data_IF_284265126082
#
_entry.id   IF_284265126082
#
_cell.length_a   1.000
_cell.length_b   1.000
_cell.length_c   1.000
_cell.angle_alpha   90.00
_cell.angle_beta   90.00
_cell.angle_gamma   90.00
#
_symmetry.space_group_name_H-M   'P 1'
#
loop_
_entity.id
_entity.type
_entity.pdbx_description
1 polymer ?
#
# COMPACT_ATOMS: atom_id res chain seq x y z
N UNK A 1 -22.56 -12.15 -25.26
CA UNK A 1 -22.60 -10.38 -24.17
C UNK A 1 -21.70 -9.07 -25.06
N UNK A 2 -22.58 -8.54 -25.12
CA UNK A 2 -21.85 -7.35 -25.72
C UNK A 2 -21.00 -6.47 -25.21
N UNK A 3 -19.87 -6.33 -25.92
CA UNK A 3 -18.63 -5.51 -25.55
C UNK A 3 -19.07 -4.28 -24.77
N UNK A 4 -19.01 -4.63 -23.36
CA UNK A 4 -18.98 -2.96 -22.47
C UNK A 4 -18.11 -1.99 -23.17
N UNK A 5 -18.78 -0.72 -23.08
CA UNK A 5 -18.34 0.45 -23.93
C UNK A 5 -17.89 1.12 -22.69
N UNK A 6 -16.45 2.56 -22.90
CA UNK A 6 -15.79 2.89 -22.29
C UNK A 6 -16.85 4.13 -21.20
N UNK A 7 -17.88 4.65 -21.76
CA UNK A 7 -18.68 5.15 -20.97
C UNK A 7 -20.02 4.02 -20.14
N UNK A 8 -19.93 3.06 -20.16
CA UNK A 8 -20.59 2.31 -19.42
C UNK A 8 -19.76 1.68 -18.10
N UNK A 9 -18.25 1.69 -18.58
CA UNK A 9 -17.54 1.61 -17.11
C UNK A 9 -17.11 2.74 -16.91
N UNK A 10 -16.68 3.85 -17.09
CA UNK A 10 -17.61 5.34 -16.84
C UNK A 10 -18.63 4.97 -15.82
N UNK A 11 -19.83 4.92 -16.12
CA UNK A 11 -21.04 4.92 -15.57
C UNK A 11 -20.86 3.84 -14.01
N UNK A 12 -20.67 2.80 -14.60
CA UNK A 12 -19.60 1.90 -13.08
C UNK A 12 -19.05 2.45 -12.11
N UNK A 13 -18.21 3.15 -12.43
CA UNK A 13 -17.03 3.74 -11.86
C UNK A 13 -17.68 4.75 -10.98
N UNK A 14 -18.75 5.85 -11.28
CA UNK A 14 -19.70 6.60 -11.00
C UNK A 14 -20.12 6.12 -9.79
N UNK A 15 -21.19 5.07 -10.32
CA UNK A 15 -21.74 3.86 -9.19
C UNK A 15 -21.71 3.44 -7.82
N UNK A 16 -20.00 3.20 -8.23
CA UNK A 16 -19.15 2.77 -7.22
C UNK A 16 -18.78 3.67 -6.22
N UNK A 17 -18.78 4.99 -6.58
CA UNK A 17 -18.02 6.03 -6.11
C UNK A 17 -19.47 7.29 -4.95
N UNK A 18 -20.44 6.78 -5.81
CA UNK A 18 -21.68 7.36 -5.30
C UNK A 18 -22.06 6.72 -4.36
N UNK A 19 -21.63 7.71 -2.95
CA UNK A 19 -22.81 7.07 -1.60
C UNK A 19 -24.48 7.37 -1.75
N UNK A 20 -24.96 5.94 -0.95
CA UNK A 20 -26.01 6.50 -1.45
C UNK A 20 -27.03 7.55 0.00
N UNK A 21 -27.23 8.87 -0.63
CA UNK A 21 -27.75 9.84 0.55
C UNK A 21 -28.53 9.32 1.70
N UNK A 22 -29.32 8.40 1.62
CA UNK A 22 -29.95 7.93 2.53
C UNK A 22 -29.79 6.95 3.21
N UNK A 23 -28.33 6.01 2.75
CA UNK A 23 -27.71 5.59 3.91
C UNK A 23 -26.82 5.47 4.65
N UNK A 24 -26.56 5.45 5.96
CA UNK A 24 -25.81 5.50 7.01
C UNK A 24 -24.26 4.59 6.67
N UNK A 25 -24.06 4.42 5.59
CA UNK A 25 -23.29 3.65 4.99
C UNK A 25 -22.89 2.59 3.92
N UNK A 26 -21.71 2.00 3.45
CA UNK A 26 -21.93 0.73 2.71
C UNK A 26 -22.17 -0.21 3.58
N UNK A 27 -23.03 -0.99 2.77
CA UNK A 27 -23.54 -2.11 3.15
C UNK A 27 -24.81 -2.76 1.82
N UNK A 28 -24.90 -3.70 1.68
CA UNK A 28 -25.52 -4.72 1.14
C UNK A 28 -26.57 -4.32 0.61
N UNK A 29 -27.24 -4.36 -0.48
CA UNK A 29 -28.37 -3.83 -0.74
C UNK A 29 -28.49 -2.57 -1.03
N UNK A 30 -27.41 -1.47 -0.85
CA UNK A 30 -27.48 -0.36 -1.76
C UNK A 30 -27.18 -0.03 -2.97
N UNK A 31 -27.52 1.01 -3.95
CA UNK A 31 -26.76 0.96 -5.42
C UNK A 31 -25.38 0.82 -5.84
N UNK A 32 -24.72 1.61 -4.59
CA UNK A 32 -23.04 1.73 -4.31
C UNK A 32 -22.40 0.13 -4.22
N UNK A 33 -23.00 -0.80 -3.17
CA UNK A 33 -23.07 -2.10 -3.42
C UNK A 33 -22.97 -2.88 -4.51
N UNK A 34 -24.11 -2.54 -4.89
CA UNK A 34 -24.50 -3.71 -6.38
C UNK A 34 -23.38 -3.59 -7.34
N UNK A 35 -23.31 -1.75 -7.61
CA UNK A 35 -22.08 -1.88 -8.23
C UNK A 35 -20.54 -2.49 -8.03
N UNK A 36 -20.34 -2.27 -6.71
CA UNK A 36 -19.31 -3.04 -6.03
C UNK A 36 -19.09 -4.39 -6.61
N UNK A 37 -20.34 -5.06 -6.29
CA UNK A 37 -20.70 -6.91 -6.89
C UNK A 37 -20.47 -7.08 -8.21
N UNK A 38 -20.89 -6.03 -8.99
CA UNK A 38 -21.25 -5.52 -10.74
C UNK A 38 -19.78 -5.64 -11.25
N UNK A 39 -19.07 -4.97 -10.95
CA UNK A 39 -17.47 -4.88 -11.03
C UNK A 39 -16.23 -5.82 -10.47
N UNK A 40 -17.13 -6.85 -9.61
CA UNK A 40 -16.27 -7.98 -9.22
C UNK A 40 -16.96 -9.13 -10.01
N UNK A 41 -17.58 -8.79 -10.90
CA UNK A 41 -18.21 -10.29 -11.27
C UNK A 41 -17.89 -10.40 -13.20
N UNK A 42 -16.85 -9.44 -13.14
CA UNK A 42 -16.52 -8.79 -14.71
C UNK A 42 -15.61 -9.62 -14.93
N UNK A 43 -15.25 -10.53 -16.04
CA UNK A 43 -14.41 -11.33 -16.60
C UNK A 43 -13.81 -10.87 -18.19
N UNK A 44 -14.98 -10.02 -18.66
CA UNK A 44 -14.45 -9.34 -20.16
C UNK A 44 -12.97 -9.25 -19.79
N UNK A 45 -11.75 -9.59 -20.66
CA UNK A 45 -10.29 -9.26 -20.28
C UNK A 45 -10.49 -7.58 -21.83
N UNK A 46 -11.20 -7.75 -22.54
CA UNK A 46 -10.90 -6.38 -23.31
C UNK A 46 -11.03 -5.72 -22.73
N UNK A 47 -11.97 -5.56 -21.10
CA UNK A 47 -12.02 -4.17 -20.53
C UNK A 47 -10.53 -3.63 -20.51
N UNK A 48 -9.36 -4.49 -19.95
CA UNK A 48 -8.10 -4.11 -19.39
C UNK A 48 -7.77 -3.00 -20.38
N UNK A 49 -7.63 -2.88 -21.31
CA UNK A 49 -6.99 -1.39 -22.63
C UNK A 49 -8.21 -0.58 -22.33
N UNK A 50 -9.80 -0.84 -21.97
CA UNK A 50 -10.60 0.61 -21.42
C UNK A 50 -10.53 0.87 -20.15
N UNK A 51 -9.83 -0.05 -19.50
CA UNK A 51 -9.59 1.16 -17.79
C UNK A 51 -8.13 1.55 -17.92
N UNK A 52 -7.47 0.98 -18.85
CA UNK A 52 -5.73 1.47 -18.97
C UNK A 52 -6.07 3.14 -19.34
N UNK A 53 -6.92 3.32 -20.56
CA UNK A 53 -6.81 5.08 -21.36
C UNK A 53 -7.93 5.68 -20.04
N UNK A 54 -9.09 5.03 -19.23
CA UNK A 54 -9.37 5.67 -17.66
C UNK A 54 -8.62 6.34 -17.04
N UNK A 55 -7.66 5.59 -16.49
CA UNK A 55 -6.34 5.59 -15.60
C UNK A 55 -5.29 6.53 -16.21
N UNK A 56 -5.32 6.36 -17.34
CA UNK A 56 -3.72 7.59 -18.08
C UNK A 56 -4.83 9.30 -18.50
N UNK A 57 -6.06 8.85 -18.58
CA UNK A 57 -6.64 10.21 -18.61
C UNK A 57 -6.93 10.91 -17.62
N UNK A 58 -6.49 10.26 -16.45
CA UNK A 58 -7.20 11.11 -15.18
C UNK A 58 -5.92 10.97 -14.02
N UNK A 59 -4.85 11.86 -14.78
CA UNK A 59 -3.64 11.43 -13.96
C UNK A 59 -3.31 12.34 -12.69
N UNK A 60 -4.05 13.27 -12.51
CA UNK A 60 -3.81 14.64 -11.38
C UNK A 60 -4.87 13.93 -9.81
N UNK A 61 -5.01 15.16 -9.02
CA UNK A 61 -5.63 14.87 -7.72
C UNK A 61 -7.02 14.33 -8.03
N UNK A 62 -7.43 15.45 -8.45
CA UNK A 62 -9.09 15.11 -8.86
C UNK A 62 -9.17 13.79 -9.53
N UNK A 63 -8.61 13.02 -10.17
CA UNK A 63 -8.65 12.05 -10.48
C UNK A 63 -8.83 10.69 -9.87
N UNK A 64 -8.20 10.68 -8.02
CA UNK A 64 -7.49 9.91 -7.64
C UNK A 64 -8.83 8.98 -7.42
N UNK A 65 -9.83 9.35 -7.33
CA UNK A 65 -10.61 8.50 -6.77
C UNK A 65 -11.49 7.55 -7.91
N UNK A 66 -11.18 8.01 -9.22
CA UNK A 66 -11.49 7.41 -10.59
C UNK A 66 -10.50 6.43 -10.55
N UNK A 67 -9.47 6.59 -10.49
CA UNK A 67 -8.50 5.68 -10.69
C UNK A 67 -8.25 4.49 -9.69
N UNK A 68 -8.46 4.83 -8.32
CA UNK A 68 -8.68 3.82 -7.56
C UNK A 68 -9.96 2.78 -8.11
N UNK A 69 -10.83 3.17 -8.39
CA UNK A 69 -11.67 2.27 -8.53
C UNK A 69 -11.64 1.67 -10.03
N UNK A 70 -11.25 2.35 -10.96
CA UNK A 70 -10.68 1.66 -11.82
C UNK A 70 -9.35 0.62 -11.86
N UNK A 71 -8.60 0.44 -10.95
CA UNK A 71 -7.53 -0.05 -10.26
C UNK A 71 -8.24 -1.30 -9.81
N UNK A 72 -9.45 -0.96 -8.68
CA UNK A 72 -9.94 -2.48 -8.13
C UNK A 72 -10.54 -3.26 -9.19
N UNK A 73 -11.30 -2.67 -10.61
CA UNK A 73 -12.32 -3.34 -11.21
C UNK A 73 -10.95 -4.31 -12.43
N UNK A 74 -9.61 -3.13 -12.59
CA UNK A 74 -8.16 -4.40 -13.36
C UNK A 74 -8.02 -4.95 -12.31
N UNK A 75 -7.69 -5.05 -10.78
CA UNK A 75 -7.01 -6.16 -10.21
C UNK A 75 -7.83 -7.26 -10.06
N UNK A 76 -9.25 -7.22 -10.15
CA UNK A 76 -10.31 -8.23 -10.59
C UNK A 76 -10.44 -9.38 -11.57
N UNK A 77 -10.80 -8.28 -12.97
CA UNK A 77 -9.70 -8.88 -13.84
C UNK A 77 -8.67 -9.81 -13.71
N UNK A 78 -7.33 -9.53 -13.50
CA UNK A 78 -6.04 -10.07 -12.81
C UNK A 78 -6.34 -11.50 -12.38
N UNK A 79 -7.33 -11.38 -11.07
CA UNK A 79 -7.51 -12.12 -10.53
C UNK A 79 -8.37 -13.22 -10.99
N UNK A 80 -9.06 -12.76 -12.02
CA UNK A 80 -10.06 -13.98 -12.71
C UNK A 80 -9.10 -14.55 -13.87
N UNK A 81 -8.57 -13.61 -14.13
CA UNK A 81 -7.04 -14.52 -15.41
C UNK A 81 -6.47 -13.83 -15.82
N UNK A 82 -5.41 -14.23 -15.56
CA UNK A 82 -3.88 -13.27 -15.06
C UNK A 82 -3.73 -13.48 -16.64
N UNK A 83 -3.05 -11.86 -17.08
CA UNK A 83 -2.67 -11.12 -18.24
C UNK A 83 -1.52 -10.46 -18.09
N UNK A 84 -0.17 -11.13 -18.23
CA UNK A 84 1.25 -10.23 -18.39
C UNK A 84 1.41 -8.83 -18.75
N UNK A 85 1.37 -8.41 -20.05
CA UNK A 85 0.88 -7.07 -20.34
C UNK A 85 0.34 -6.50 -19.44
N UNK A 86 -1.03 -6.46 -18.87
CA UNK A 86 -1.78 -5.36 -18.00
C UNK A 86 -1.05 -5.81 -16.52
N UNK A 87 -0.80 -7.03 -15.92
CA UNK A 87 0.24 -7.00 -14.93
C UNK A 87 1.16 -6.01 -14.96
N UNK A 88 1.81 -5.82 -16.45
CA UNK A 88 3.21 -4.90 -16.13
C UNK A 88 2.77 -3.65 -16.08
N UNK A 89 1.76 -3.53 -17.00
CA UNK A 89 0.87 -1.90 -16.93
C UNK A 89 0.56 -1.64 -15.32
N UNK A 90 0.12 -3.01 -14.68
CA UNK A 90 -0.22 -2.30 -12.95
C UNK A 90 1.03 -1.79 -12.00
N UNK A 91 2.06 -2.56 -12.17
CA UNK A 91 2.98 -2.44 -11.72
C UNK A 91 3.63 -1.14 -12.12
N UNK A 92 3.88 -0.82 -13.28
CA UNK A 92 4.12 0.62 -14.19
C UNK A 92 3.27 1.72 -13.14
N UNK A 93 2.13 1.83 -13.33
CA UNK A 93 1.18 2.41 -12.45
C UNK A 93 1.54 2.34 -10.95
N UNK A 94 1.42 1.42 -10.34
CA UNK A 94 1.90 1.18 -8.83
C UNK A 94 3.31 2.24 -8.92
N UNK A 95 4.14 1.93 -9.62
CA UNK A 95 5.31 2.83 -9.71
C UNK A 95 5.14 4.29 -9.55
N UNK A 96 4.29 4.80 -10.22
CA UNK A 96 4.20 6.48 -10.98
C UNK A 96 3.31 6.59 -9.12
N UNK A 97 2.37 5.69 -8.65
CA UNK A 97 1.53 6.09 -7.34
C UNK A 97 2.45 6.30 -6.31
N UNK A 98 3.41 5.02 -6.28
CA UNK A 98 3.89 5.87 -4.99
C UNK A 98 4.76 6.80 -4.81
N UNK A 99 5.10 7.12 -6.01
CA UNK A 99 6.38 8.51 -5.97
C UNK A 99 5.13 9.44 -5.32
N UNK A 100 3.98 9.52 -5.47
CA UNK A 100 2.99 10.80 -4.81
C UNK A 100 2.33 10.01 -3.75
N UNK A 101 3.13 9.04 -2.75
CA UNK A 101 2.78 9.34 -1.05
C UNK A 101 1.78 8.44 -1.23
N UNK A 102 0.87 7.48 -1.47
CA UNK A 102 -0.40 6.61 -1.82
C UNK A 102 -0.38 5.29 -1.56
N UNK A 103 1.18 4.71 -1.12
CA UNK A 103 1.41 3.59 -0.95
C UNK A 103 0.42 2.08 -0.57
N UNK A 104 -0.45 3.29 0.87
CA UNK A 104 -1.13 1.96 1.42
C UNK A 104 -2.15 0.81 0.94
N UNK A 105 -2.93 1.30 -0.16
CA UNK A 105 -3.70 1.10 -0.93
C UNK A 105 -3.72 -0.15 -1.81
N UNK A 106 -2.05 -0.15 -2.60
CA UNK A 106 -1.93 -1.35 -3.50
C UNK A 106 -1.54 -2.84 -2.77
N UNK A 107 -1.68 -3.16 -2.13
CA UNK A 107 -1.35 -4.52 -1.06
C UNK A 107 -2.77 -4.72 -1.73
N UNK A 108 -3.49 -4.46 -1.57
CA UNK A 108 -5.04 -5.16 -1.77
C UNK A 108 -5.09 -5.59 -3.29
N UNK A 109 -4.24 -4.44 -4.31
CA UNK A 109 -4.33 -4.76 -5.81
C UNK A 109 -3.03 -5.68 -6.30
N UNK A 110 -2.96 -6.35 -5.44
CA UNK A 110 -1.83 -7.39 -5.65
C UNK A 110 -1.74 -8.63 -5.31
N UNK A 111 -2.36 -8.49 -4.06
CA UNK A 111 -2.68 -10.01 -3.27
C UNK A 111 -4.13 -10.59 -4.14
N UNK A 112 -4.00 -11.85 -4.04
CA UNK A 112 -5.13 -12.59 -4.47
C UNK A 112 -4.96 -12.89 -6.38
N UNK A 113 -3.77 -11.87 -6.61
CA UNK A 113 -3.30 -12.72 -8.53
C UNK A 113 -2.47 -13.52 -8.63
N UNK A 114 -2.86 -14.44 -9.49
CA UNK A 114 -2.09 -15.29 -9.70
C UNK A 114 -1.20 -15.77 -10.72
N UNK A 115 0.19 -15.63 -10.63
CA UNK A 115 0.82 -14.81 -11.37
C UNK A 115 1.49 -15.59 -11.59
N UNK A 116 2.40 -16.06 -12.68
CA UNK A 116 3.00 -17.62 -13.43
C UNK A 116 4.10 -17.11 -13.03
N UNK A 117 4.94 -18.95 -12.66
CA UNK A 117 6.34 -18.96 -11.76
C UNK A 117 7.46 -17.76 -12.77
N UNK A 118 7.24 -17.52 -14.14
CA UNK A 118 8.33 -16.68 -14.70
C UNK A 118 8.16 -15.38 -14.59
N UNK A 119 6.84 -14.74 -14.15
CA UNK A 119 6.32 -13.58 -14.38
C UNK A 119 7.32 -12.86 -13.91
N UNK A 120 7.74 -11.72 -14.34
CA UNK A 120 8.92 -10.40 -13.60
C UNK A 120 8.33 -9.95 -12.30
N UNK A 121 8.73 -9.70 -11.49
CA UNK A 121 8.78 -9.13 -10.15
C UNK A 121 9.82 -7.67 -10.28
N UNK A 122 10.89 -7.59 -10.79
CA UNK A 122 11.60 -6.55 -10.64
C UNK A 122 10.85 -4.99 -10.40
N UNK A 123 9.86 -4.78 -10.71
CA UNK A 123 9.58 -3.69 -10.64
C UNK A 123 9.14 -3.21 -8.97
N UNK A 124 8.56 -4.38 -8.50
CA UNK A 124 8.12 -4.61 -6.75
C UNK A 124 9.53 -4.55 -6.20
N UNK A 125 10.52 -5.62 -6.15
CA UNK A 125 11.70 -5.04 -5.89
C UNK A 125 12.47 -4.04 -5.82
N UNK A 126 12.46 -3.18 -7.36
CA UNK A 126 12.65 -1.33 -7.05
C UNK A 126 12.02 -0.65 -6.33
N UNK A 127 10.75 -0.77 -6.25
CA UNK A 127 10.01 -0.06 -4.86
C UNK A 127 10.13 -0.34 -3.98
N UNK A 128 10.56 -1.83 -2.96
CA UNK A 128 11.29 -1.78 -2.43
C UNK A 128 12.51 -1.49 -1.62
N UNK A 129 13.39 -1.56 -2.80
CA UNK A 129 14.59 -0.69 -2.85
C UNK A 129 14.47 0.80 -2.14
N UNK A 130 13.54 1.57 -2.96
CA UNK A 130 13.85 2.84 -3.16
C UNK A 130 13.13 3.41 -1.96
N UNK A 131 11.99 2.81 -1.58
CA UNK A 131 10.76 2.84 -0.73
C UNK A 131 11.17 3.00 0.58
N UNK A 132 9.98 4.07 1.45
CA UNK A 132 10.32 3.87 2.77
C UNK A 132 10.21 2.44 3.50
N UNK A 133 10.26 2.67 4.73
CA UNK A 133 10.27 1.38 5.67
C UNK A 133 8.29 0.79 5.17
N UNK A 134 7.72 1.38 5.08
CA UNK A 134 6.32 1.02 4.93
C UNK A 134 6.21 0.28 3.63
N UNK A 135 6.90 0.72 2.37
CA UNK A 135 6.97 0.60 1.08
C UNK A 135 7.68 -1.02 1.27
N UNK A 136 8.70 -0.72 1.97
CA UNK A 136 9.32 -2.20 1.79
C UNK A 136 8.49 -3.23 2.47
N UNK A 137 7.98 -2.76 3.72
CA UNK A 137 7.25 -4.04 4.42
C UNK A 137 6.27 -4.76 3.39
N UNK A 138 5.07 -3.19 3.19
CA UNK A 138 4.43 -4.00 1.93
C UNK A 138 4.39 -4.79 1.45
N UNK A 139 5.53 -4.03 -0.05
CA UNK A 139 6.10 -4.79 -1.14
C UNK A 139 6.71 -6.45 -0.53
N UNK A 140 7.27 -6.21 0.46
CA UNK A 140 8.21 -7.64 1.12
C UNK A 140 6.95 -8.91 1.10
N UNK A 141 5.56 -8.34 1.56
CA UNK A 141 4.91 -9.26 2.10
C UNK A 141 4.29 -9.87 0.59
N UNK A 142 4.04 -8.88 -0.70
CA UNK A 142 3.47 -9.33 -1.65
C UNK A 142 4.66 -10.33 -2.17
N UNK A 143 5.85 -9.81 -2.44
CA UNK A 143 7.18 -11.30 -2.88
C UNK A 143 7.26 -11.83 -2.10
N UNK A 144 6.75 -12.33 -0.83
CA UNK A 144 6.67 -13.70 0.13
C UNK A 144 5.40 -14.60 -0.37
N UNK A 145 4.10 -13.99 -0.82
CA UNK A 145 3.02 -14.80 -1.29
C UNK A 145 3.36 -14.72 -2.53
N UNK A 146 4.10 -14.49 -3.78
CA UNK A 146 4.64 -14.83 -4.92
C UNK A 146 5.54 -15.96 -4.63
N UNK A 147 6.69 -15.66 -3.90
CA UNK A 147 7.52 -16.81 -4.27
C UNK A 147 6.55 -18.18 -3.22
N UNK A 148 5.77 -18.27 -2.36
CA UNK A 148 5.37 -19.33 -1.91
C UNK A 148 4.34 -19.59 -3.22
N UNK A 149 3.77 -18.88 -3.92
CA UNK A 149 3.16 -19.74 -5.33
C UNK A 149 3.88 -19.63 -6.18
N UNK A 150 5.13 -19.85 -6.30
CA UNK A 150 6.14 -20.04 -6.65
C UNK A 150 6.92 -19.35 -7.69
N UNK A 151 6.92 -18.11 -7.85
CA UNK A 151 7.69 -17.10 -8.25
C UNK A 151 9.32 -17.17 -7.96
N UNK A 152 10.01 -17.18 -9.49
CA UNK A 152 11.35 -17.61 -9.01
C UNK A 152 12.14 -16.43 -8.51
N UNK A 153 11.86 -15.42 -9.23
CA UNK A 153 12.41 -14.45 -8.80
C UNK A 153 11.74 -13.45 -7.55
N UNK A 154 10.68 -14.00 -7.00
CA UNK A 154 10.50 -13.35 -5.23
C UNK A 154 10.89 -14.52 -4.77
N UNK A 155 11.28 -15.90 -5.21
CA UNK A 155 12.54 -16.50 -4.04
C UNK A 155 13.80 -16.20 -3.72
N UNK A 156 14.21 -16.01 -4.96
CA UNK A 156 15.21 -15.69 -4.88
C UNK A 156 15.70 -14.28 -3.70
N UNK A 157 14.55 -13.49 -4.37
CA UNK A 157 15.14 -12.03 -3.72
C UNK A 157 14.35 -11.76 -1.97
N UNK A 158 13.41 -12.69 -1.74
CA UNK A 158 12.96 -13.08 -0.32
C UNK A 158 14.44 -13.07 1.14
N UNK A 159 15.26 -13.39 0.94
CA UNK A 159 16.29 -13.58 2.08
C UNK A 159 16.68 -12.16 2.24
N UNK A 160 16.92 -11.53 0.93
CA UNK A 160 17.78 -10.51 1.06
C UNK A 160 16.58 -9.38 1.70
N UNK A 161 15.31 -9.31 1.17
CA UNK A 161 14.41 -8.19 1.58
C UNK A 161 13.99 -8.52 3.18
N UNK A 162 14.18 -9.81 3.49
CA UNK A 162 13.87 -9.78 4.89
C UNK A 162 15.03 -9.41 5.80
N UNK A 163 16.26 -9.76 5.67
CA UNK A 163 17.63 -8.56 6.00
C UNK A 163 17.19 -7.83 5.74
N UNK A 164 16.96 -7.04 4.93
CA UNK A 164 16.68 -5.17 4.72
C UNK A 164 15.83 -4.76 5.65
N UNK A 165 14.62 -5.59 5.88
CA UNK A 165 13.78 -5.28 6.72
C UNK A 165 13.98 -4.89 7.90
N UNK A 166 14.57 -6.23 8.56
CA UNK A 166 15.45 -6.48 9.92
C UNK A 166 16.28 -4.78 9.74
N UNK A 167 16.76 -5.47 9.55
CA UNK A 167 17.98 -3.52 9.51
C UNK A 167 17.65 -3.00 9.53
N UNK A 168 16.50 -2.06 8.25
CA UNK A 168 15.75 -0.91 8.89
C UNK A 168 15.25 -0.77 10.33
N UNK A 169 14.44 -2.28 10.51
CA UNK A 169 13.75 -1.98 11.89
C UNK A 169 14.86 -1.86 13.17
N UNK A 170 15.93 -2.58 13.15
CA UNK A 170 16.97 -1.95 14.10
C UNK A 170 17.83 -0.51 13.96
N UNK A 171 17.66 -0.12 12.89
CA UNK A 171 18.23 1.48 13.03
C UNK A 171 16.66 2.43 13.41
N UNK A 172 16.36 1.77 13.23
CA UNK A 172 14.59 2.67 13.58
C UNK A 172 14.80 2.72 15.17
N UNK A 173 14.97 1.49 15.73
CA UNK A 173 14.91 1.29 17.32
C UNK A 173 16.25 1.96 17.89
N UNK A 174 17.55 1.88 17.53
CA UNK A 174 18.68 2.65 17.73
C UNK A 174 18.57 4.42 17.57
N UNK A 175 18.15 4.61 16.55
CA UNK A 175 17.45 5.98 16.66
C UNK A 175 16.93 6.74 17.91
N UNK A 176 15.45 5.81 18.15
CA UNK A 176 14.63 6.01 19.08
C UNK A 176 15.42 5.88 20.81
N UNK A 177 16.31 4.54 20.48
CA UNK A 177 16.86 4.29 22.27
C UNK A 177 18.29 5.11 22.03
N UNK A 178 18.66 6.07 21.27
CA UNK A 178 19.64 7.45 21.00
C UNK A 178 19.19 8.42 21.73
N UNK A 179 18.01 9.36 21.42
CA UNK A 179 17.41 10.21 21.41
C UNK A 179 16.86 9.93 22.83
N UNK A 180 15.87 9.42 23.24
CA UNK A 180 15.52 8.81 24.60
C UNK A 180 16.92 9.31 25.70
N UNK A 181 17.39 8.48 25.37
CA UNK A 181 19.18 8.92 26.39
C UNK A 181 19.61 9.73 26.42
N UNK A 182 19.92 10.60 25.03
CA UNK A 182 20.17 12.03 24.90
C UNK A 182 19.25 12.86 25.85
N UNK A 183 18.33 12.96 26.42
CA UNK A 183 16.93 13.75 26.89
C UNK A 183 16.97 12.88 28.50
N UNK A 184 18.13 11.69 28.69
CA UNK A 184 18.12 11.18 30.03
C UNK A 184 16.73 10.48 30.41
N UNK A 185 16.01 10.02 29.15
CA UNK A 185 15.45 8.45 29.43
C UNK A 185 15.94 7.58 28.92
N UNK A 186 15.97 6.67 30.43
CA UNK A 186 16.46 5.29 30.16
C UNK A 186 15.51 4.15 30.78
N UNK A 187 14.65 4.29 31.27
CA UNK A 187 13.22 3.51 31.62
C UNK A 187 12.07 4.41 31.43
N UNK A 188 10.94 3.31 31.92
CA UNK A 188 9.59 4.13 31.73
C UNK A 188 9.60 4.58 33.00
N UNK A 189 9.99 5.08 33.97
CA UNK A 189 9.75 5.77 35.08
C UNK A 189 10.33 7.49 34.97
N UNK A 190 11.32 7.03 34.21
CA UNK A 190 12.31 8.40 33.66
C UNK A 190 11.37 9.36 32.98
N UNK A 191 10.71 8.39 31.68
CA UNK A 191 10.03 8.97 30.84
C UNK A 191 8.42 9.43 31.47
N UNK A 192 8.08 9.20 32.50
CA UNK A 192 6.34 9.56 33.31
C UNK A 192 7.46 10.74 34.46
N UNK A 193 8.27 10.76 34.44
CA UNK A 193 9.38 12.07 35.44
C UNK A 193 9.37 12.93 34.62
N UNK A 194 9.48 12.81 33.44
CA UNK A 194 9.51 14.12 32.67
C UNK A 194 8.82 15.17 32.66
N UNK A 195 9.61 16.21 32.63
CA UNK A 195 8.85 17.77 32.90
C UNK A 195 7.92 17.70 31.91
N UNK A 196 6.90 18.80 31.80
CA UNK A 196 5.94 18.91 30.56
C UNK A 196 7.24 19.62 29.06
N UNK A 197 7.83 20.59 29.85
CA UNK A 197 8.99 21.31 29.03
C UNK A 197 9.77 20.25 28.11
N UNK A 198 10.50 19.08 29.14
CA UNK A 198 11.51 18.32 28.75
C UNK A 198 10.78 17.24 27.60
N UNK A 199 9.60 17.23 27.71
CA UNK A 199 8.39 16.03 27.40
C UNK A 199 8.03 16.84 25.85
N UNK A 200 7.48 17.82 26.04
CA UNK A 200 7.95 18.55 24.28
C UNK A 200 8.88 18.25 23.78
N UNK A 201 10.32 18.64 24.29
CA UNK A 201 11.97 18.66 23.95
C UNK A 201 11.73 17.24 22.92
N UNK A 202 11.91 16.36 24.32
CA UNK A 202 11.69 15.04 23.74
C UNK A 202 10.79 14.54 22.68
N UNK A 203 9.54 15.11 22.73
CA UNK A 203 8.94 14.44 21.28
C UNK A 203 9.33 15.67 20.14
N UNK A 204 9.73 16.46 19.87
CA UNK A 204 10.22 16.85 18.25
C UNK A 204 11.06 16.64 18.04
N UNK A 205 12.63 16.42 19.14
CA UNK A 205 13.30 15.47 19.00
C UNK A 205 13.15 13.81 18.42
N UNK A 206 12.11 13.43 18.81
CA UNK A 206 11.72 12.30 18.29
C UNK A 206 10.71 12.07 17.08
N UNK A 207 10.09 13.22 16.85
CA UNK A 207 9.87 13.26 15.97
C UNK A 207 10.54 13.48 14.23
N UNK A 208 11.60 14.89 14.73
CA UNK A 208 12.40 15.29 13.51
C UNK A 208 13.49 13.67 13.31
N UNK A 209 14.13 13.58 14.40
CA UNK A 209 15.00 12.20 14.08
C UNK A 209 14.56 10.76 13.86
N UNK A 210 13.37 10.43 13.89
CA UNK A 210 12.89 9.12 14.00
C UNK A 210 11.56 9.07 12.87
N UNK A 211 9.86 10.03 13.46
CA UNK A 211 9.00 9.80 12.59
C UNK A 211 9.14 10.76 11.16
N UNK A 212 9.72 11.71 10.84
CA UNK A 212 9.59 12.59 9.54
C UNK A 212 10.75 11.29 8.95
N UNK A 213 12.36 11.24 9.48
CA UNK A 213 13.14 10.64 8.83
C UNK A 213 13.05 9.27 8.36
N UNK A 214 12.11 8.50 9.03
CA UNK A 214 12.08 6.84 8.32
C UNK A 214 10.14 6.88 8.43
N UNK A 215 9.89 7.62 8.33
CA UNK A 215 8.12 7.77 7.81
C UNK A 215 7.37 7.33 8.79
N UNK A 216 7.52 7.16 10.12
CA UNK A 216 6.95 6.23 10.64
C UNK A 216 5.62 7.04 11.52
N UNK A 217 4.25 6.13 11.91
CA UNK A 217 2.90 6.96 12.61
C UNK A 217 3.62 6.97 13.97
N UNK A 218 2.80 8.20 14.55
CA UNK A 218 2.81 8.26 16.26
C UNK A 218 2.61 7.24 17.26
N UNK A 219 1.96 6.23 16.44
CA UNK A 219 1.26 5.12 17.07
C UNK A 219 2.30 4.08 17.17
N UNK A 220 2.81 3.44 16.43
CA UNK A 220 3.99 3.03 15.91
C UNK A 220 5.40 3.29 16.79
N UNK A 221 5.77 4.69 16.88
CA UNK A 221 6.91 5.26 18.05
C UNK A 221 6.32 4.54 18.83
N UNK A 222 5.06 5.10 19.61
CA UNK A 222 4.88 5.27 21.05
C UNK A 222 4.69 3.64 21.87
N UNK A 223 4.25 2.68 20.47
CA UNK A 223 4.76 1.00 20.77
C UNK A 223 6.22 0.33 20.76
N UNK A 224 7.13 1.25 19.78
CA UNK A 224 8.61 0.75 19.76
C UNK A 224 9.41 1.54 21.33
N UNK A 225 8.57 2.68 21.69
CA UNK A 225 9.54 3.23 22.63
C UNK A 225 8.95 2.27 24.09
N UNK A 226 7.55 1.88 24.09
CA UNK A 226 7.37 0.46 24.99
C UNK A 226 8.10 -0.62 25.18
N UNK A 227 8.43 -0.81 23.48
CA UNK A 227 9.45 -2.12 23.82
C UNK A 227 10.85 -1.64 24.11
N UNK A 228 11.28 -0.70 23.90
CA UNK A 228 12.31 -0.40 24.04
C UNK A 228 13.33 0.30 25.40
N UNK A 229 11.76 0.69 26.58
CA UNK A 229 12.21 1.23 27.93
C UNK A 229 11.24 -0.10 28.63
N UNK A 230 12.61 -0.65 29.32
CA UNK A 230 12.00 -1.50 30.48
C UNK A 230 10.96 -1.26 31.58
#
# INVERSE_FOLDING_TARGET
MGIMTKEAVLDLIDRMRTSDPKANGFYEGTAQWAAWQEARNLTDMSLLQVLEDIICEHPGAEGTDVRKTAYFIYHKLLVHRFNEAGFDFLLGQLDKEITKGNAIWWVDYLEDIDIQPETPVHTLLSIAMRGDKDDLKWISRIIEEYAEKGNIESRNALPALKERLKAASKTVRQAIAYILKEHGVVSKTDMQRLPDEDGALLYEALKAGVMEEYGISHKWLDKLIGEILK
#
